data_IF_981861462751
#
_entry.id   IF_981861462751
#
_cell.length_a   1.000
_cell.length_b   1.000
_cell.length_c   1.000
_cell.angle_alpha   90.00
_cell.angle_beta   90.00
_cell.angle_gamma   90.00
#
_symmetry.space_group_name_H-M   'P 1'
#
loop_
_entity.id
_entity.type
_entity.pdbx_description
1 polymer ?
2 polymer ?
#
loop_
_entity_poly.entity_id
_entity_poly.type
_entity_poly.pdbx_seq_one_letter_code
_entity_poly.pdbx_strand_id
2 'polyribonucleotide' 'GUCA' ?
#
# COMPACT_ATOMS: atom_id res chain seq x y z
N UNK A 1 9.34 1.56 -15.73
CA UNK A 1 8.49 0.86 -14.78
C UNK A 1 9.16 0.77 -13.42
N UNK A 2 8.42 1.11 -12.37
CA UNK A 2 8.94 1.06 -11.01
C UNK A 2 8.06 0.18 -10.12
N UNK A 3 8.68 -0.82 -9.51
CA UNK A 3 7.96 -1.74 -8.63
C UNK A 3 8.60 -1.79 -7.25
N UNK A 4 7.77 -1.84 -6.21
CA UNK A 4 8.26 -1.90 -4.85
C UNK A 4 7.67 -3.09 -4.10
N UNK A 5 8.54 -3.91 -3.52
CA UNK A 5 8.11 -5.09 -2.78
C UNK A 5 8.60 -5.04 -1.33
N UNK A 6 7.65 -5.09 -0.40
CA UNK A 6 7.99 -5.05 1.02
C UNK A 6 7.59 -6.34 1.72
N UNK A 7 8.56 -6.99 2.35
CA UNK A 7 8.31 -8.24 3.06
C UNK A 7 8.59 -8.08 4.56
N UNK A 8 7.53 -8.06 5.35
CA UNK A 8 7.66 -7.93 6.80
C UNK A 8 6.35 -8.20 7.51
N UNK A 9 5.56 -9.12 6.95
N UNK B 1 4.55 2.03 -16.00
CA UNK B 1 3.77 1.23 -15.07
C UNK B 1 4.44 1.18 -13.70
N UNK B 2 3.65 1.40 -12.64
CA UNK B 2 4.17 1.36 -11.29
C UNK B 2 3.33 0.44 -10.40
N UNK B 3 3.98 -0.54 -9.81
CA UNK B 3 3.29 -1.50 -8.94
C UNK B 3 3.87 -1.47 -7.53
N UNK B 4 3.00 -1.41 -6.53
CA UNK B 4 3.43 -1.38 -5.14
C UNK B 4 2.83 -2.54 -4.35
N UNK B 5 3.69 -3.27 -3.63
CA UNK B 5 3.24 -4.40 -2.84
C UNK B 5 3.77 -4.32 -1.42
N UNK B 6 2.86 -4.21 -0.46
CA UNK B 6 3.24 -4.13 0.95
C UNK B 6 2.78 -5.36 1.72
N UNK B 7 3.74 -6.05 2.33
CA UNK B 7 3.45 -7.25 3.11
C UNK B 7 3.76 -7.04 4.58
N UNK B 8 2.71 -6.92 5.39
CA UNK B 8 2.87 -6.72 6.82
C UNK B 8 1.59 -7.07 7.58
N UNK B 9 0.88 -8.07 7.08
N UNK C 1 -0.25 2.58 -16.08
CA UNK C 1 -1.02 1.77 -15.15
C UNK C 1 -0.34 1.72 -13.77
N UNK C 2 -1.10 2.06 -12.73
CA UNK C 2 -0.58 2.05 -11.37
C UNK C 2 -1.44 1.20 -10.46
N UNK C 3 -0.83 0.21 -9.82
CA UNK C 3 -1.55 -0.68 -8.91
C UNK C 3 -0.95 -0.63 -7.51
N UNK C 4 -1.82 -0.58 -6.51
CA UNK C 4 -1.38 -0.53 -5.11
C UNK C 4 -1.97 -1.68 -4.31
N UNK C 5 -1.12 -2.43 -3.62
CA UNK C 5 -1.57 -3.55 -2.81
C UNK C 5 -1.06 -3.43 -1.38
N UNK C 6 -1.98 -3.37 -0.42
CA UNK C 6 -1.62 -3.25 0.98
C UNK C 6 -2.13 -4.45 1.78
N UNK C 7 -1.20 -5.17 2.41
CA UNK C 7 -1.55 -6.34 3.20
C UNK C 7 -1.24 -6.09 4.67
N UNK C 8 -2.29 -5.97 5.49
CA UNK C 8 -2.13 -5.75 6.91
C UNK C 8 -3.41 -6.11 7.67
N UNK C 9 -4.15 -7.08 7.15
N UNK E 1 -4.92 3.18 -16.21
CA UNK E 1 -5.73 2.44 -15.25
C UNK E 1 -5.08 2.42 -13.87
N UNK E 2 -5.86 2.76 -12.85
CA UNK E 2 -5.36 2.78 -11.49
C UNK E 2 -6.23 1.93 -10.57
N UNK E 3 -5.61 0.97 -9.90
CA UNK E 3 -6.33 0.07 -8.99
C UNK E 3 -5.76 0.16 -7.58
N UNK E 4 -6.63 0.20 -6.59
CA UNK E 4 -6.22 0.28 -5.20
C UNK E 4 -6.81 -0.86 -4.38
N UNK E 5 -5.96 -1.57 -3.66
CA UNK E 5 -6.40 -2.70 -2.84
C UNK E 5 -5.90 -2.56 -1.41
N UNK E 6 -6.83 -2.49 -0.47
CA UNK E 6 -6.48 -2.35 0.95
C UNK E 6 -6.99 -3.53 1.76
N UNK E 7 -6.08 -4.22 2.44
CA UNK E 7 -6.44 -5.36 3.26
C UNK E 7 -6.18 -5.09 4.73
N UNK E 8 -7.25 -4.96 5.51
CA UNK E 8 -7.14 -4.69 6.94
C UNK E 8 -8.45 -4.98 7.66
N UNK E 9 -9.20 -5.95 7.14
N UNK F 1 -9.68 3.82 -16.37
CA UNK F 1 -10.50 3.08 -15.41
C UNK F 1 -9.85 3.08 -14.03
N UNK F 2 -10.64 3.43 -13.02
CA UNK F 2 -10.14 3.47 -11.64
C UNK F 2 -11.02 2.63 -10.72
N UNK F 3 -10.39 1.68 -10.02
CA UNK F 3 -11.12 0.81 -9.11
C UNK F 3 -10.57 0.92 -7.69
N UNK F 4 -11.46 0.97 -6.71
CA UNK F 4 -11.07 1.09 -5.32
C UNK F 4 -11.65 -0.05 -4.49
N UNK F 5 -10.77 -0.73 -3.74
CA UNK F 5 -11.19 -1.85 -2.91
C UNK F 5 -10.71 -1.68 -1.47
N UNK F 6 -11.64 -1.60 -0.53
CA UNK F 6 -11.31 -1.44 0.87
C UNK F 6 -11.83 -2.61 1.70
N UNK F 7 -10.92 -3.26 2.43
CA UNK F 7 -11.28 -4.40 3.26
C UNK F 7 -11.03 -4.09 4.74
N UNK F 8 -12.12 -3.94 5.50
CA UNK F 8 -12.01 -3.64 6.93
C UNK F 8 -13.31 -4.00 7.65
N UNK F 9 -13.97 -5.05 7.18
N UNK G 1 9.60 -4.84 16.29
CA UNK G 1 9.27 -3.77 15.35
C UNK G 1 9.94 -4.01 14.00
N UNK G 2 9.15 -3.96 12.94
CA UNK G 2 9.67 -4.17 11.59
C UNK G 2 9.28 -3.03 10.67
N UNK G 3 10.28 -2.37 10.08
CA UNK G 3 10.05 -1.25 9.18
C UNK G 3 10.72 -1.49 7.83
N UNK G 4 10.02 -1.14 6.75
CA UNK G 4 10.55 -1.32 5.41
C UNK G 4 10.42 -0.03 4.60
N UNK G 5 11.53 0.40 3.99
CA UNK G 5 11.54 1.61 3.19
C UNK G 5 12.07 1.34 1.78
N UNK G 6 11.26 1.64 0.78
CA UNK G 6 11.65 1.42 -0.61
C UNK G 6 11.61 2.72 -1.40
N UNK G 7 12.74 3.09 -1.98
CA UNK G 7 12.84 4.32 -2.77
C UNK G 7 13.15 4.00 -4.23
N UNK G 8 12.18 4.27 -5.10
CA UNK G 8 12.35 4.02 -6.53
C UNK G 8 11.22 4.65 -7.33
N UNK G 9 10.69 5.76 -6.83
N UNK H 1 4.96 -3.52 16.28
CA UNK H 1 4.61 -2.50 15.29
C UNK H 1 5.30 -2.77 13.95
N UNK H 2 4.52 -2.77 12.88
CA UNK H 2 5.05 -3.01 11.55
C UNK H 2 4.67 -1.88 10.59
N UNK H 3 5.67 -1.24 10.01
CA UNK H 3 5.43 -0.14 9.08
C UNK H 3 6.05 -0.44 7.71
N UNK H 4 5.31 -0.13 6.65
CA UNK H 4 5.79 -0.37 5.30
C UNK H 4 5.67 0.89 4.45
N UNK H 5 6.79 1.28 3.84
CA UNK H 5 6.82 2.48 3.00
C UNK H 5 7.30 2.14 1.60
N UNK H 6 6.46 2.40 0.61
CA UNK H 6 6.80 2.13 -0.79
C UNK H 6 6.84 3.41 -1.60
N UNK H 7 7.94 3.62 -2.33
CA UNK H 7 8.11 4.81 -3.15
C UNK H 7 8.35 4.43 -4.61
N UNK H 8 7.36 4.67 -5.46
CA UNK H 8 7.48 4.36 -6.87
C UNK H 8 6.40 5.07 -7.68
N UNK H 9 6.05 6.28 -7.25
N UNK I 1 0.26 -2.50 16.11
CA UNK I 1 -0.04 -1.44 15.16
C UNK I 1 0.64 -1.70 13.81
N UNK I 2 -0.16 -1.75 12.75
CA UNK I 2 0.37 -1.98 11.41
C UNK I 2 -0.04 -0.87 10.46
N UNK I 3 0.94 -0.21 9.86
CA UNK I 3 0.68 0.87 8.91
C UNK I 3 1.29 0.58 7.55
N UNK I 4 0.54 0.85 6.50
CA UNK I 4 1.01 0.63 5.13
C UNK I 4 0.89 1.88 4.28
N UNK I 5 1.99 2.28 3.66
CA UNK I 5 2.00 3.47 2.82
C UNK I 5 2.50 3.14 1.42
N UNK I 6 1.65 3.39 0.42
CA UNK I 6 2.01 3.12 -0.97
C UNK I 6 1.98 4.40 -1.80
N UNK I 7 3.10 4.73 -2.42
CA UNK I 7 3.21 5.93 -3.23
C UNK I 7 3.37 5.56 -4.70
N UNK I 8 2.35 5.83 -5.50
CA UNK I 8 2.39 5.52 -6.93
C UNK I 8 1.30 6.28 -7.68
N UNK I 9 0.94 7.46 -7.18
N UNK J 1 -4.47 -1.59 16.01
CA UNK J 1 -4.84 -0.57 15.03
C UNK J 1 -4.09 -0.77 13.72
N UNK J 2 -4.84 -0.82 12.62
CA UNK J 2 -4.25 -1.00 11.30
C UNK J 2 -4.70 0.08 10.34
N UNK J 3 -3.75 0.77 9.72
CA UNK J 3 -4.06 1.84 8.78
C UNK J 3 -3.47 1.54 7.40
N UNK J 4 -4.25 1.79 6.36
CA UNK J 4 -3.81 1.54 5.00
C UNK J 4 -3.93 2.81 4.15
N UNK J 5 -2.83 3.20 3.51
CA UNK J 5 -2.82 4.39 2.66
C UNK J 5 -2.33 4.06 1.26
N UNK J 6 -3.19 4.31 0.27
CA UNK J 6 -2.85 4.03 -1.12
C UNK J 6 -2.92 5.30 -1.96
N UNK J 7 -1.81 5.63 -2.61
CA UNK J 7 -1.74 6.82 -3.45
C UNK J 7 -1.57 6.44 -4.92
N UNK J 8 -2.61 6.68 -5.71
CA UNK J 8 -2.57 6.36 -7.13
C UNK J 8 -3.65 7.12 -7.89
N UNK J 9 -3.98 8.31 -7.40
N UNK K 1 -8.80 -0.24 16.00
CA UNK K 1 -9.29 0.69 15.00
C UNK K 1 -8.66 0.42 13.64
N UNK K 2 -9.51 0.28 12.62
CA UNK K 2 -9.04 0.02 11.26
C UNK K 2 -9.47 1.12 10.31
N UNK K 3 -8.49 1.74 9.65
CA UNK K 3 -8.78 2.81 8.71
C UNK K 3 -8.21 2.48 7.32
N UNK K 4 -9.00 2.78 6.29
CA UNK K 4 -8.57 2.51 4.92
C UNK K 4 -8.70 3.76 4.05
N UNK K 5 -7.60 4.14 3.40
CA UNK K 5 -7.60 5.32 2.54
C UNK K 5 -7.14 4.97 1.13
N UNK K 6 -7.99 5.23 0.15
CA UNK K 6 -7.68 4.94 -1.24
C UNK K 6 -7.77 6.19 -2.10
N UNK K 7 -6.68 6.52 -2.78
CA UNK K 7 -6.63 7.69 -3.64
C UNK K 7 -6.50 7.30 -5.11
N UNK K 8 -7.56 7.53 -5.88
CA UNK K 8 -7.55 7.20 -7.30
C UNK K 8 -8.62 7.97 -8.06
N UNK K 9 -8.88 9.19 -7.61
#
# INVERSE_FOLDING_TARGET
VAQAQINIX
VAQAQINIX
VAQAQINIX
VAQAQINIX
VAQAQINIX
VAQAQINIX
VAQAQINIX
VAQAQINIX
VAQAQINIX
VAQAQINIX
#
